data_IF_682997660445
#
_entry.id   IF_682997660445
#
_cell.length_a   1.000
_cell.length_b   1.000
_cell.length_c   1.000
_cell.angle_alpha   90.00
_cell.angle_beta   90.00
_cell.angle_gamma   90.00
#
_symmetry.space_group_name_H-M   'P 1'
#
loop_
_entity.id
_entity.type
_entity.pdbx_description
1 polymer ?
#
# COMPACT_ATOMS: atom_id res chain seq x y z
N UNK A 1 -53.00 -19.49 -51.69
CA UNK A 1 -54.02 -19.67 -50.82
C UNK A 1 -52.84 -21.07 -49.64
N UNK A 2 -53.46 -20.25 -48.30
CA UNK A 2 -53.20 -21.20 -46.83
C UNK A 2 -51.89 -22.65 -46.87
N UNK A 3 -51.21 -22.27 -46.22
CA UNK A 3 -50.23 -23.14 -45.25
C UNK A 3 -48.80 -23.03 -45.20
N UNK A 4 -47.96 -22.68 -43.95
CA UNK A 4 -48.19 -22.52 -42.19
C UNK A 4 -47.08 -22.00 -41.96
N UNK A 5 -46.89 -21.14 -40.21
CA UNK A 5 -46.29 -20.74 -39.56
C UNK A 5 -45.81 -21.98 -39.04
N UNK A 6 -43.94 -22.39 -38.91
CA UNK A 6 -43.56 -22.65 -37.91
C UNK A 6 -42.69 -21.75 -36.34
N UNK A 7 -43.45 -22.04 -35.60
CA UNK A 7 -43.13 -22.11 -34.52
C UNK A 7 -41.86 -20.76 -33.94
N UNK A 8 -41.81 -19.64 -33.63
CA UNK A 8 -40.47 -19.25 -32.99
C UNK A 8 -40.05 -19.72 -31.44
N UNK A 9 -39.39 -20.80 -31.62
CA UNK A 9 -38.58 -20.87 -30.53
C UNK A 9 -38.54 -19.73 -29.16
N UNK A 10 -38.46 -19.94 -27.92
CA UNK A 10 -38.26 -19.36 -26.83
C UNK A 10 -37.08 -18.83 -26.83
N UNK A 11 -36.27 -17.63 -26.80
CA UNK A 11 -34.60 -17.54 -26.68
C UNK A 11 -34.31 -18.12 -25.46
N UNK A 12 -33.24 -18.83 -25.11
CA UNK A 12 -32.27 -18.95 -23.79
C UNK A 12 -32.39 -17.87 -22.75
N UNK A 13 -32.91 -18.20 -21.82
CA UNK A 13 -32.51 -17.17 -20.85
C UNK A 13 -31.32 -16.46 -20.59
N UNK A 14 -31.20 -15.63 -20.49
CA UNK A 14 -29.86 -14.44 -20.25
C UNK A 14 -28.94 -15.49 -19.05
N UNK A 15 -27.82 -15.65 -19.54
CA UNK A 15 -27.07 -15.90 -18.51
C UNK A 15 -26.58 -15.37 -17.13
N UNK A 16 -27.06 -16.24 -16.06
CA UNK A 16 -27.10 -15.22 -14.42
C UNK A 16 -25.67 -14.43 -14.64
N UNK A 17 -25.58 -13.29 -14.09
CA UNK A 17 -24.46 -12.52 -14.05
C UNK A 17 -23.63 -12.75 -12.90
N UNK A 18 -22.32 -13.09 -13.32
CA UNK A 18 -21.16 -13.52 -12.45
C UNK A 18 -21.52 -13.84 -10.92
N UNK A 19 -21.69 -14.81 -10.97
CA UNK A 19 -21.57 -15.48 -9.36
C UNK A 19 -20.05 -15.72 -9.02
N UNK A 20 -19.92 -14.77 -7.64
CA UNK A 20 -18.89 -14.84 -6.96
C UNK A 20 -18.21 -16.26 -6.70
N UNK A 21 -16.90 -16.70 -6.81
CA UNK A 21 -16.12 -17.91 -6.44
C UNK A 21 -16.56 -18.64 -5.41
N UNK A 22 -17.24 -17.60 -4.16
CA UNK A 22 -17.23 -18.42 -2.94
C UNK A 22 -18.71 -18.44 -2.12
N UNK A 23 -19.51 -18.31 -3.14
CA UNK A 23 -21.09 -18.27 -2.27
C UNK A 23 -21.47 -17.23 -1.29
N UNK A 24 -20.77 -16.26 -0.72
CA UNK A 24 -20.87 -15.14 0.32
C UNK A 24 -21.92 -13.98 -0.35
N UNK A 25 -22.78 -13.94 1.11
CA UNK A 25 -23.66 -12.49 0.24
C UNK A 25 -23.17 -11.69 -0.39
N UNK A 26 -23.16 -11.08 -1.22
CA UNK A 26 -22.34 -9.66 -1.71
C UNK A 26 -22.55 -8.40 -0.71
N UNK A 27 -22.99 -8.58 0.18
CA UNK A 27 -22.98 -7.68 1.56
C UNK A 27 -21.77 -7.75 3.09
N UNK A 28 -21.56 -8.85 2.04
CA UNK A 28 -20.83 -9.60 4.07
C UNK A 28 -19.61 -8.70 4.30
N UNK A 29 -19.79 -7.59 5.29
CA UNK A 29 -18.72 -6.81 5.26
C UNK A 29 -17.53 -7.38 6.56
N UNK A 30 -17.65 -8.96 6.84
CA UNK A 30 -17.29 -9.28 8.04
C UNK A 30 -15.62 -9.36 7.57
N UNK A 31 -14.73 -9.67 8.63
CA UNK A 31 -13.39 -9.31 8.43
C UNK A 31 -13.24 -10.91 7.76
N UNK A 32 -11.72 -10.66 6.94
CA UNK A 32 -11.65 -11.89 6.49
C UNK A 32 -9.95 -12.21 7.22
N UNK A 33 -10.00 -13.42 8.02
CA UNK A 33 -8.80 -14.26 8.62
C UNK A 33 -8.05 -13.76 7.78
N UNK A 34 -6.22 -13.57 8.22
CA UNK A 34 -5.32 -13.40 7.64
C UNK A 34 -5.01 -15.03 7.07
N UNK A 35 -5.20 -16.05 7.70
CA UNK A 35 -4.99 -17.09 7.17
C UNK A 35 -5.53 -17.28 5.73
N UNK A 36 -6.68 -16.87 6.06
CA UNK A 36 -7.13 -17.34 4.23
C UNK A 36 -6.52 -17.02 2.90
N UNK A 37 -5.03 -16.12 3.63
CA UNK A 37 -4.65 -15.97 1.82
C UNK A 37 -3.09 -16.00 2.44
N UNK A 38 -3.08 -16.01 3.40
CA UNK A 38 -0.96 -16.31 3.95
C UNK A 38 -0.99 -17.96 4.89
N UNK A 39 0.47 -18.19 4.54
CA UNK A 39 0.57 -19.73 5.36
C UNK A 39 0.64 -19.22 6.42
N UNK A 40 1.36 -18.60 6.74
CA UNK A 40 2.26 -18.64 8.18
C UNK A 40 2.27 -16.98 8.66
N UNK A 41 1.96 -16.01 9.86
CA UNK A 41 2.07 -15.13 10.66
C UNK A 41 3.35 -15.40 12.02
N UNK A 42 4.05 -14.37 11.53
CA UNK A 42 5.20 -14.56 13.04
C UNK A 42 5.43 -13.00 13.17
N UNK A 43 6.63 -12.94 14.06
CA UNK A 43 7.18 -11.50 14.26
C UNK A 43 9.02 -11.55 13.86
N UNK A 44 9.25 -10.55 13.50
CA UNK A 44 10.82 -10.52 13.16
C UNK A 44 11.45 -9.85 15.19
N UNK A 45 11.82 -10.07 15.80
CA UNK A 45 12.95 -9.09 16.99
C UNK A 45 13.92 -8.93 16.16
N UNK A 46 13.64 -7.43 16.27
CA UNK A 46 15.01 -6.45 15.65
C UNK A 46 15.32 -5.99 17.04
N UNK A 47 16.54 -6.18 17.03
CA UNK A 47 17.77 -5.24 17.90
C UNK A 47 18.63 -4.48 17.83
N UNK A 48 18.15 -3.04 17.65
CA UNK A 48 19.36 -2.05 17.13
C UNK A 48 19.39 -0.79 17.83
N UNK A 49 20.76 0.11 18.32
CA UNK A 49 20.61 1.00 18.76
C UNK A 49 19.67 2.13 18.65
N UNK A 50 19.07 2.56 17.96
CA UNK A 50 18.07 3.27 17.15
C UNK A 50 16.72 2.86 17.09
N UNK A 51 16.30 1.64 17.02
CA UNK A 51 15.30 0.64 17.53
C UNK A 51 15.28 -0.69 17.69
N UNK A 52 14.70 -1.31 18.76
CA UNK A 52 14.43 -2.21 19.42
C UNK A 52 12.58 -2.27 19.45
N UNK A 53 12.60 -3.83 18.69
CA UNK A 53 10.75 -3.97 18.62
C UNK A 53 10.37 -5.21 18.22
N UNK A 54 9.49 -5.66 17.75
CA UNK A 54 8.52 -7.01 16.66
C UNK A 54 7.86 -6.56 15.91
N UNK A 55 8.35 -6.69 14.70
CA UNK A 55 8.04 -6.60 13.32
C UNK A 55 7.20 -7.55 13.02
N UNK A 56 5.73 -7.62 13.09
CA UNK A 56 5.37 -8.56 12.07
C UNK A 56 5.07 -8.59 10.45
N UNK A 57 5.19 -10.43 10.41
CA UNK A 57 5.37 -10.36 8.47
C UNK A 57 4.32 -11.80 8.78
N UNK A 58 4.24 -11.98 7.67
CA UNK A 58 3.05 -12.84 6.92
C UNK A 58 3.97 -13.45 5.63
N UNK A 59 3.80 -14.60 5.27
CA UNK A 59 4.17 -15.76 4.75
C UNK A 59 3.37 -16.42 3.30
N UNK A 60 3.65 -16.50 2.67
CA UNK A 60 3.03 -16.87 1.44
C UNK A 60 3.90 -17.49 0.69
N UNK A 61 3.78 -18.95 0.22
CA UNK A 61 5.00 -19.67 -0.98
C UNK A 61 3.88 -20.80 -1.67
N UNK A 62 4.34 -20.76 -3.04
CA UNK A 62 4.66 -22.00 -4.09
C UNK A 62 4.41 -23.04 -2.69
N UNK A 63 2.74 -24.39 -3.14
CA UNK A 63 3.18 -25.26 -2.45
C UNK A 63 4.23 -26.07 -3.03
N UNK A 64 4.89 -26.96 -2.02
CA UNK A 64 5.97 -28.15 -2.60
C UNK A 64 5.50 -28.92 -4.05
N UNK A 65 4.23 -29.27 -3.90
CA UNK A 65 3.46 -30.58 -4.94
C UNK A 65 3.79 -29.24 -6.45
N UNK A 66 3.33 -28.28 -6.76
CA UNK A 66 3.03 -27.30 -7.93
C UNK A 66 4.60 -26.90 -7.74
N UNK A 67 5.67 -26.92 -6.84
CA UNK A 67 6.95 -26.26 -7.17
C UNK A 67 7.63 -27.84 -7.94
N UNK A 68 7.33 -28.38 -7.67
CA UNK A 68 7.89 -29.72 -8.18
C UNK A 68 7.69 -30.24 -9.38
N UNK A 69 5.76 -30.35 -9.31
CA UNK A 69 5.96 -30.42 -10.83
C UNK A 69 6.26 -29.04 -11.82
N UNK A 70 6.03 -28.02 -11.33
CA UNK A 70 6.82 -26.95 -11.91
C UNK A 70 8.60 -27.15 -12.97
N UNK A 71 9.08 -27.91 -11.55
CA UNK A 71 10.52 -28.18 -12.43
C UNK A 71 10.80 -29.61 -13.42
N UNK A 72 9.93 -30.35 -12.95
CA UNK A 72 9.59 -31.71 -13.92
C UNK A 72 8.75 -30.91 -15.76
N UNK A 73 8.56 -30.18 -16.04
CA UNK A 73 7.96 -29.76 -16.87
C UNK A 73 9.21 -28.50 -17.48
N UNK A 74 10.14 -28.19 -17.18
CA UNK A 74 11.50 -27.72 -17.73
C UNK A 74 12.32 -28.19 -18.39
N UNK A 75 12.40 -29.76 -18.07
CA UNK A 75 12.78 -30.63 -18.88
C UNK A 75 12.95 -30.77 -20.20
N UNK A 76 13.73 -30.58 -21.15
CA UNK A 76 13.59 -30.75 -22.63
C UNK A 76 13.39 -32.31 -23.01
N UNK A 77 12.27 -32.09 -23.80
CA UNK A 77 11.73 -33.60 -24.30
C UNK A 77 12.87 -34.28 -25.78
N UNK A 78 14.21 -33.36 -25.68
CA UNK A 78 14.75 -33.62 -26.44
C UNK A 78 16.28 -34.07 -26.05
N UNK A 79 17.41 -35.20 -25.92
CA UNK A 79 18.68 -35.50 -25.82
C UNK A 79 19.49 -34.37 -26.48
N UNK A 80 20.62 -33.19 -26.38
CA UNK A 80 21.28 -32.32 -26.93
C UNK A 80 21.35 -31.16 -26.80
N UNK A 81 20.49 -30.10 -26.31
CA UNK A 81 20.49 -29.03 -25.75
C UNK A 81 21.53 -28.60 -24.06
N UNK A 82 22.35 -27.73 -24.14
CA UNK A 82 22.88 -27.52 -22.57
C UNK A 82 21.63 -26.62 -21.96
N UNK A 83 21.29 -27.46 -20.97
CA UNK A 83 20.60 -27.29 -20.14
C UNK A 83 20.81 -25.48 -19.65
N UNK A 84 20.16 -24.44 -19.16
CA UNK A 84 19.77 -23.44 -18.31
C UNK A 84 20.36 -24.17 -16.81
N UNK A 85 20.93 -23.95 -15.68
CA UNK A 85 20.96 -24.62 -14.61
C UNK A 85 19.38 -24.50 -13.93
N UNK A 86 19.04 -25.54 -13.20
CA UNK A 86 17.64 -25.37 -12.69
C UNK A 86 17.88 -24.50 -12.01
N UNK A 87 16.90 -23.32 -11.56
CA UNK A 87 17.00 -21.92 -10.61
C UNK A 87 17.25 -23.06 -8.92
N UNK A 88 17.91 -22.39 -8.63
CA UNK A 88 18.46 -23.05 -7.67
C UNK A 88 17.61 -21.59 -6.40
N UNK A 89 16.58 -22.54 -5.78
CA UNK A 89 15.67 -22.04 -4.60
C UNK A 89 14.84 -20.98 -5.27
N UNK A 90 13.70 -20.76 -5.19
CA UNK A 90 12.94 -19.76 -5.58
C UNK A 90 13.09 -18.74 -4.70
N UNK A 91 12.71 -17.62 -5.67
CA UNK A 91 12.73 -16.04 -5.69
C UNK A 91 12.47 -15.73 -4.03
N UNK A 92 12.47 -15.07 -3.57
CA UNK A 92 11.97 -14.17 -2.21
C UNK A 92 11.43 -12.99 -2.87
N UNK A 93 10.69 -12.57 -3.16
CA UNK A 93 9.31 -11.57 -3.58
C UNK A 93 8.84 -10.88 -2.17
N UNK A 94 9.47 -9.75 -1.63
CA UNK A 94 9.29 -8.78 -0.73
C UNK A 94 8.45 -7.39 -0.74
N UNK A 95 7.65 -7.71 -0.23
CA UNK A 95 6.64 -6.69 0.22
C UNK A 95 6.66 -5.56 0.81
N UNK A 96 6.58 -4.53 0.38
CA UNK A 96 6.38 -2.86 1.17
C UNK A 96 4.82 -2.60 1.23
N UNK A 97 4.36 -2.07 2.32
CA UNK A 97 2.94 -1.53 2.28
C UNK A 97 3.17 0.03 1.68
N UNK A 98 2.46 0.64 1.89
CA UNK A 98 2.24 2.19 1.58
C UNK A 98 2.30 2.63 2.97
N UNK A 99 1.98 4.18 2.85
CA UNK A 99 1.88 4.94 4.38
C UNK A 99 0.08 4.71 4.85
N UNK A 100 -0.10 3.88 6.03
CA UNK A 100 -1.15 4.05 6.82
C UNK A 100 -2.17 2.78 6.05
N UNK A 101 -0.82 1.98 5.61
CA UNK A 101 -1.56 0.44 5.21
C UNK A 101 -0.75 -0.93 6.23
N UNK A 102 -1.24 -1.95 6.11
CA UNK A 102 -0.03 -3.03 6.56
C UNK A 102 0.44 -4.25 5.61
N UNK A 103 0.87 -5.40 6.06
CA UNK A 103 1.45 -6.40 5.33
C UNK A 103 0.33 -6.88 5.16
N UNK A 104 -1.15 -6.84 5.03
CA UNK A 104 -1.86 -7.71 4.72
C UNK A 104 -3.06 -7.26 3.72
N UNK A 105 -2.28 -5.76 2.87
CA UNK A 105 -2.94 -5.45 1.86
C UNK A 105 -1.89 -6.11 0.47
N UNK A 106 -1.16 -6.78 0.36
CA UNK A 106 -0.84 -7.95 -0.28
C UNK A 106 -1.20 -8.94 0.11
N UNK A 107 -2.11 -9.41 0.65
CA UNK A 107 -2.54 -10.86 0.62
C UNK A 107 -3.24 -11.46 -0.80
N UNK A 108 -4.69 -10.41 -0.78
CA UNK A 108 -5.16 -11.38 -2.14
C UNK A 108 -4.20 -11.00 -3.38
N UNK A 109 -3.03 -10.14 -3.46
CA UNK A 109 -2.23 -10.09 -4.70
C UNK A 109 -0.61 -11.35 -4.54
N UNK A 110 -0.63 -11.88 -3.62
CA UNK A 110 0.53 -12.54 -3.06
C UNK A 110 -0.11 -14.19 -3.50
N UNK A 111 -1.16 -14.66 -2.70
CA UNK A 111 -1.75 -15.46 -3.04
C UNK A 111 -2.33 -16.04 -4.72
N UNK A 112 -2.70 -14.82 -5.55
CA UNK A 112 -2.92 -14.89 -6.74
C UNK A 112 -1.14 -14.86 -7.62
N UNK A 113 -0.63 -14.68 -7.02
CA UNK A 113 1.25 -14.63 -7.66
C UNK A 113 1.87 -16.14 -7.47
N UNK A 114 1.72 -16.90 -5.88
CA UNK A 114 2.52 -17.60 -6.12
C UNK A 114 1.63 -19.04 -7.11
N UNK A 115 0.32 -19.06 -7.24
CA UNK A 115 -0.65 -19.43 -7.68
C UNK A 115 -0.15 -19.61 -9.43
N UNK A 116 0.56 -18.40 -9.99
CA UNK A 116 1.39 -18.29 -11.21
C UNK A 116 2.71 -18.66 -11.01
N UNK A 117 3.34 -18.58 -10.42
CA UNK A 117 4.88 -18.69 -10.75
C UNK A 117 5.79 -19.07 -9.61
N UNK A 118 6.38 -20.17 -9.48
CA UNK A 118 7.67 -20.58 -8.31
C UNK A 118 7.90 -19.48 -7.24
N UNK A 119 7.58 -18.94 -6.56
CA UNK A 119 7.87 -18.38 -5.65
C UNK A 119 7.53 -18.35 -4.09
N UNK A 120 8.33 -17.26 -3.31
CA UNK A 120 7.83 -17.02 -1.72
C UNK A 120 7.71 -15.51 -1.41
N UNK A 121 6.38 -15.65 -1.32
CA UNK A 121 6.18 -13.89 -0.77
C UNK A 121 6.38 -13.46 0.23
N UNK A 122 6.63 -12.64 0.64
CA UNK A 122 6.87 -12.14 2.50
C UNK A 122 6.33 -10.46 2.08
N UNK A 123 5.29 -10.14 3.27
CA UNK A 123 5.04 -8.77 3.88
C UNK A 123 4.98 -8.64 5.03
N UNK A 124 5.77 -7.47 5.30
CA UNK A 124 5.45 -7.27 6.88
C UNK A 124 5.07 -5.86 7.53
N UNK A 125 4.31 -5.22 8.59
CA UNK A 125 4.15 -4.42 9.10
C UNK A 125 5.29 -3.64 9.44
N UNK A 126 5.30 -2.25 8.88
CA UNK A 126 6.27 -1.06 9.15
C UNK A 126 6.49 -0.59 10.45
N UNK A 127 7.23 -0.06 10.92
CA UNK A 127 7.07 0.34 11.79
C UNK A 127 5.88 1.24 11.66
N UNK A 128 5.18 1.44 13.31
CA UNK A 128 4.21 1.91 13.68
C UNK A 128 2.59 1.44 12.39
N UNK A 129 2.49 0.33 11.81
CA UNK A 129 1.53 -0.10 11.15
C UNK A 129 1.47 -1.40 11.56
N UNK A 130 0.07 -2.02 11.43
CA UNK A 130 -0.27 -3.38 11.36
C UNK A 130 -0.39 -3.86 12.83
N UNK A 131 0.81 -5.30 12.98
CA UNK A 131 0.76 -5.40 14.51
C UNK A 131 2.34 -5.43 15.02
N UNK A 132 2.80 -4.38 14.19
CA UNK A 132 4.21 -4.48 14.41
C UNK A 132 4.65 -3.41 15.76
N UNK A 133 5.20 -3.99 17.01
CA UNK A 133 5.12 -2.99 18.09
C UNK A 133 6.89 -2.44 18.08
N UNK A 134 7.29 -1.29 18.77
CA UNK A 134 8.73 -1.14 18.78
C UNK A 134 8.69 -0.78 20.28
N UNK A 135 9.56 -1.37 21.06
CA UNK A 135 10.16 -0.86 22.29
C UNK A 135 9.38 0.57 22.70
N UNK A 136 9.13 0.36 24.06
CA UNK A 136 9.32 2.37 24.70
C UNK A 136 10.88 2.41 24.54
N UNK A 137 10.85 3.56 24.34
CA UNK A 137 12.53 4.06 24.40
C UNK A 137 12.78 4.16 26.43
N UNK A 138 13.83 4.17 26.39
CA UNK A 138 14.20 3.91 27.90
C UNK A 138 13.83 5.46 28.42
N UNK A 139 13.48 5.72 29.76
CA UNK A 139 12.51 7.01 30.92
C UNK A 139 13.51 7.78 30.74
N UNK A 140 15.19 7.65 30.45
CA UNK A 140 15.92 8.77 30.30
C UNK A 140 15.73 10.07 29.15
N UNK A 141 14.92 9.52 27.68
CA UNK A 141 14.90 10.21 26.77
C UNK A 141 13.63 11.52 27.91
N UNK A 142 13.71 12.59 27.60
CA UNK A 142 13.00 13.34 28.50
C UNK A 142 11.30 13.74 28.19
N UNK A 143 10.97 12.69 28.03
CA UNK A 143 9.47 12.89 27.06
C UNK A 143 8.94 14.20 26.04
N UNK A 144 9.52 15.07 25.68
CA UNK A 144 9.24 15.74 24.91
C UNK A 144 8.98 15.79 23.90
N UNK A 145 9.88 14.61 23.01
CA UNK A 145 9.38 13.67 22.19
C UNK A 145 8.16 12.78 21.36
N UNK A 146 7.78 11.88 22.17
CA UNK A 146 7.16 10.87 21.74
C UNK A 146 6.87 10.43 19.96
N UNK A 147 7.72 11.48 19.25
CA UNK A 147 7.78 11.18 17.83
C UNK A 147 8.85 10.20 17.23
N UNK A 148 8.04 8.98 17.14
CA UNK A 148 8.69 7.73 16.55
C UNK A 148 9.37 8.55 15.15
N UNK A 149 10.54 7.83 14.71
CA UNK A 149 11.46 8.28 13.71
C UNK A 149 11.08 7.59 12.25
N UNK A 150 10.02 8.35 11.70
CA UNK A 150 9.39 7.50 9.96
C UNK A 150 10.51 7.89 8.67
N UNK A 151 11.62 8.67 8.88
CA UNK A 151 12.71 9.07 8.39
C UNK A 151 12.87 7.95 7.09
N UNK A 152 12.71 7.83 5.83
CA UNK A 152 13.33 7.02 4.51
C UNK A 152 14.30 5.85 5.08
N UNK A 153 15.45 6.53 6.07
CA UNK A 153 16.93 5.97 6.08
C UNK A 153 16.25 5.12 7.59
N UNK A 154 15.69 5.29 8.75
CA UNK A 154 15.20 4.41 9.79
C UNK A 154 13.86 3.56 8.86
N UNK A 155 12.88 3.77 8.02
CA UNK A 155 12.50 2.58 7.54
C UNK A 155 12.83 2.00 6.90
N UNK A 156 14.04 2.41 6.13
CA UNK A 156 14.99 1.32 5.07
C UNK A 156 15.68 0.47 6.03
N UNK A 157 16.07 0.96 6.83
CA UNK A 157 17.17 0.14 7.97
C UNK A 157 15.89 -1.13 8.67
N UNK A 158 14.78 -0.85 9.29
CA UNK A 158 14.04 -1.92 9.86
C UNK A 158 13.70 -2.84 8.58
N UNK A 159 13.52 -2.70 7.10
CA UNK A 159 13.04 -3.41 6.32
C UNK A 159 14.32 -4.76 5.79
N UNK A 160 15.87 -3.82 6.25
CA UNK A 160 16.74 -4.48 6.38
C UNK A 160 16.93 -5.45 7.06
N UNK A 161 16.87 -4.81 8.37
CA UNK A 161 17.03 -5.59 9.31
C UNK A 161 16.00 -6.87 9.76
N UNK A 162 14.31 -6.62 9.19
CA UNK A 162 13.71 -7.95 8.99
C UNK A 162 13.85 -8.87 7.93
N UNK A 163 14.54 -8.43 6.74
CA UNK A 163 15.21 -9.82 6.18
C UNK A 163 16.44 -10.21 6.77
N UNK A 164 17.20 -9.41 7.18
CA UNK A 164 18.12 -10.28 7.86
C UNK A 164 17.66 -11.17 8.99
N UNK A 165 16.63 -11.22 10.26
CA UNK A 165 15.66 -12.07 11.01
C UNK A 165 15.30 -12.85 10.28
N UNK A 166 15.14 -12.83 9.01
CA UNK A 166 13.92 -13.85 8.10
C UNK A 166 14.72 -14.92 7.67
N UNK A 167 16.54 -14.37 7.43
CA UNK A 167 17.54 -15.25 6.69
C UNK A 167 17.98 -16.29 7.93
N UNK A 168 17.96 -15.82 8.68
CA UNK A 168 18.72 -16.28 9.98
C UNK A 168 17.37 -17.22 10.49
N UNK A 169 15.97 -17.55 9.85
CA UNK A 169 14.78 -18.37 10.59
C UNK A 169 15.29 -19.51 9.90
N UNK A 170 14.93 -20.98 10.71
CA UNK A 170 15.18 -22.10 10.31
C UNK A 170 14.32 -22.33 8.85
N UNK A 171 13.87 -21.65 8.25
CA UNK A 171 12.68 -22.04 7.67
C UNK A 171 13.48 -21.33 6.21
N UNK A 172 14.15 -20.44 6.31
CA UNK A 172 14.83 -20.05 5.20
C UNK A 172 16.17 -20.61 5.31
N UNK A 173 16.94 -20.44 6.26
CA UNK A 173 18.32 -20.73 6.48
C UNK A 173 18.60 -22.65 5.61
N UNK A 174 17.43 -23.08 5.90
CA UNK A 174 17.49 -24.95 5.18
C UNK A 174 17.22 -24.50 3.05
N UNK A 175 16.43 -23.31 3.50
CA UNK A 175 16.01 -23.35 2.38
C UNK A 175 16.45 -21.66 1.54
N UNK A 176 17.35 -21.24 1.19
CA UNK A 176 18.24 -19.83 1.03
C UNK A 176 17.70 -19.39 -0.11
N UNK A 177 16.81 -18.29 -0.22
CA UNK A 177 16.71 -17.65 -1.77
C UNK A 177 17.54 -17.40 -2.38
N UNK A 178 17.23 -17.47 -3.95
CA UNK A 178 18.76 -17.04 -5.15
C UNK A 178 18.70 -15.49 -5.00
N UNK A 179 17.89 -14.74 -4.53
CA UNK A 179 17.98 -13.71 -4.63
C UNK A 179 16.53 -12.70 -4.04
N UNK A 180 16.61 -11.51 -3.97
CA UNK A 180 15.73 -10.71 -3.70
C UNK A 180 14.30 -10.09 -5.06
N UNK A 181 13.46 -9.77 -4.89
CA UNK A 181 12.58 -9.01 -5.74
C UNK A 181 11.40 -8.09 -4.39
N UNK A 182 11.86 -7.21 -4.91
CA UNK A 182 11.70 -5.75 -3.77
C UNK A 182 10.52 -5.21 -4.91
N UNK A 183 9.34 -5.02 -3.73
CA UNK A 183 8.23 -4.62 -4.75
C UNK A 183 7.73 -3.66 -3.36
N UNK A 184 7.54 -2.30 -3.51
CA UNK A 184 7.02 -1.58 -2.91
C UNK A 184 5.68 0.13 -3.54
N UNK A 185 4.91 -0.37 -2.72
CA UNK A 185 3.70 0.88 -3.35
C UNK A 185 3.66 1.87 -2.62
N UNK A 186 3.54 3.28 -2.70
CA UNK A 186 3.81 4.35 -2.60
C UNK A 186 5.21 4.59 -1.37
N UNK A 187 4.99 4.90 -0.23
CA UNK A 187 5.84 4.58 1.15
C UNK A 187 6.88 3.33 1.05
N UNK A 188 6.09 2.29 0.82
CA UNK A 188 6.74 0.91 0.50
C UNK A 188 7.70 1.44 -0.60
N UNK A 189 7.63 2.01 -2.24
CA UNK A 189 8.22 2.17 -3.07
C UNK A 189 9.29 2.62 -2.71
N UNK A 190 9.18 3.84 -1.90
CA UNK A 190 10.64 4.84 -1.98
C UNK A 190 11.42 3.81 -0.55
N UNK A 191 10.95 3.07 0.38
CA UNK A 191 11.74 2.35 1.14
C UNK A 191 12.86 1.01 0.18
N UNK A 192 11.49 0.36 -0.84
CA UNK A 192 12.04 -0.81 -1.57
C UNK A 192 13.25 -0.33 -2.32
N UNK A 193 13.03 1.58 -3.24
CA UNK A 193 14.26 2.02 -3.83
C UNK A 193 15.39 2.16 -2.80
N UNK A 194 15.56 2.56 -2.00
CA UNK A 194 16.53 3.38 -0.92
C UNK A 194 17.23 1.71 -0.78
N UNK A 195 16.24 0.81 -0.16
CA UNK A 195 16.98 -0.64 -0.08
C UNK A 195 17.92 -1.18 -1.00
N UNK A 196 17.33 -1.21 -2.02
CA UNK A 196 17.88 -1.44 -3.29
C UNK A 196 19.30 -0.95 -3.68
N UNK A 197 18.99 0.58 -3.83
CA UNK A 197 20.30 1.32 -4.40
C UNK A 197 21.42 2.06 -3.02
N UNK A 198 21.03 1.60 -1.62
CA UNK A 198 21.99 1.86 -0.51
C UNK A 198 23.06 0.61 0.13
N UNK A 199 22.85 -0.39 -0.95
CA UNK A 199 23.45 -1.62 -0.44
C UNK A 199 23.05 -2.38 0.71
N UNK A 200 22.10 -2.01 1.47
CA UNK A 200 21.67 -2.63 3.09
C UNK A 200 21.24 -3.85 2.59
N UNK A 201 20.64 -3.93 1.38
CA UNK A 201 19.74 -5.29 1.52
C UNK A 201 20.73 -6.74 1.09
N UNK A 202 20.58 -7.75 2.20
CA UNK A 202 21.35 -8.56 2.54
C UNK A 202 21.57 -9.70 1.59
N UNK A 203 20.26 -9.55 0.17
CA UNK A 203 20.66 -10.45 -0.67
C UNK A 203 20.61 -9.67 -2.03
N UNK A 204 21.11 -10.18 -2.93
CA UNK A 204 21.18 -9.93 -4.22
C UNK A 204 19.94 -9.79 -4.65
N UNK A 205 20.22 -8.31 -5.02
CA UNK A 205 18.52 -7.70 -5.14
C UNK A 205 18.33 -7.52 -6.83
N UNK A 206 17.40 -9.16 -7.42
CA UNK A 206 17.40 -9.36 -8.86
C UNK A 206 16.72 -8.54 -9.75
N UNK A 207 15.33 -7.85 -8.95
CA UNK A 207 14.48 -7.07 -9.68
C UNK A 207 14.18 -6.07 -8.50
N UNK A 208 13.42 -5.24 -8.83
CA UNK A 208 13.00 -3.66 -8.07
C UNK A 208 11.67 -3.54 -8.77
N UNK A 209 10.85 -3.14 -7.89
CA UNK A 209 8.73 -2.76 -8.55
C UNK A 209 8.61 -1.92 -7.61
N UNK A 210 8.37 -0.73 -8.22
CA UNK A 210 7.51 0.39 -7.96
C UNK A 210 6.02 0.49 -8.07
N UNK A 211 5.40 0.51 -7.08
CA UNK A 211 3.90 0.20 -8.03
C UNK A 211 3.24 2.04 -7.03
N UNK A 212 2.68 2.72 -8.06
CA UNK A 212 1.85 3.90 -7.61
C UNK A 212 2.56 4.88 -7.03
N UNK A 213 3.78 5.37 -7.99
CA UNK A 213 4.69 6.67 -7.00
C UNK A 213 5.61 6.70 -8.20
N UNK A 214 5.79 8.03 -8.26
CA UNK A 214 6.42 8.79 -8.90
C UNK A 214 7.12 10.05 -8.11
N UNK A 215 8.18 10.69 -8.20
CA UNK A 215 9.18 11.92 -7.33
C UNK A 215 7.95 13.18 -7.61
N UNK A 216 7.97 13.05 -9.08
CA UNK A 216 7.45 14.76 -8.95
C UNK A 216 5.91 14.59 -8.70
N UNK A 217 4.95 14.08 -9.50
CA UNK A 217 3.62 13.86 -8.96
C UNK A 217 3.59 13.31 -7.30
N UNK A 218 4.46 12.72 -6.83
CA UNK A 218 3.85 12.43 -5.41
C UNK A 218 4.20 13.68 -4.52
N UNK A 219 5.41 14.88 -4.82
CA UNK A 219 5.69 15.62 -4.36
C UNK A 219 4.73 16.63 -4.88
N UNK A 220 3.39 16.56 -5.61
CA UNK A 220 2.60 17.49 -5.86
C UNK A 220 1.46 16.92 -4.62
N UNK A 221 1.08 16.07 -4.66
CA UNK A 221 0.14 15.08 -4.24
C UNK A 221 0.30 15.24 -2.40
N UNK A 222 1.46 15.90 -2.17
CA UNK A 222 1.65 15.86 -0.60
C UNK A 222 0.65 16.80 0.29
N UNK A 223 0.01 17.72 -0.68
CA UNK A 223 -0.91 19.18 -0.25
C UNK A 223 -2.23 18.50 -0.44
N UNK A 224 -2.45 17.57 -1.21
CA UNK A 224 -3.80 17.19 -1.12
C UNK A 224 -3.96 16.01 -0.10
N UNK A 225 -2.97 15.19 0.49
CA UNK A 225 -3.24 14.59 1.37
C UNK A 225 -3.70 14.32 2.85
N UNK A 226 -2.99 16.11 3.44
CA UNK A 226 -3.53 16.73 4.26
C UNK A 226 -4.68 16.40 4.03
N UNK A 227 -5.67 17.26 2.99
CA UNK A 227 -6.99 17.40 3.03
C UNK A 227 -7.94 16.23 2.64
N UNK A 228 -7.48 15.33 2.56
CA UNK A 228 -8.23 13.69 2.46
C UNK A 228 -8.19 13.08 3.93
N UNK A 229 -6.74 12.95 4.23
CA UNK A 229 -6.55 12.19 5.86
C UNK A 229 -7.35 13.01 6.70
N UNK A 230 -7.75 14.66 6.97
CA UNK A 230 -8.53 15.17 7.35
C UNK A 230 -9.99 14.96 7.30
N UNK A 231 -10.27 14.75 6.20
CA UNK A 231 -11.60 14.01 5.64
C UNK A 231 -12.27 12.80 6.45
N UNK A 232 -11.47 11.77 6.69
CA UNK A 232 -11.43 10.51 7.36
C UNK A 232 -12.88 10.66 8.39
N UNK A 233 -13.65 9.60 8.71
CA UNK A 233 -14.16 9.27 10.08
C UNK A 233 -12.93 8.91 10.76
N UNK A 234 -13.28 9.54 12.09
CA UNK A 234 -12.41 9.25 13.07
C UNK A 234 -12.52 8.32 13.75
N UNK A 235 -13.26 7.58 13.88
CA UNK A 235 -13.66 6.59 14.95
C UNK A 235 -15.10 5.88 14.07
N UNK A 236 -14.46 4.48 14.04
CA UNK A 236 -15.59 3.24 14.14
C UNK A 236 -16.25 2.07 14.94
N UNK A 237 -17.70 2.11 14.89
CA UNK A 237 -18.03 1.44 15.97
C UNK A 237 -17.95 -0.07 15.63
N UNK A 238 -17.24 -0.41 15.08
CA UNK A 238 -16.87 -2.10 14.51
C UNK A 238 -16.34 -2.20 13.23
N UNK A 239 -14.96 -3.32 13.36
CA UNK A 239 -14.41 -3.55 11.68
C UNK A 239 -15.53 -3.37 10.64
N UNK A 240 -16.45 -4.01 10.68
CA UNK A 240 -17.79 -4.47 9.79
C UNK A 240 -17.84 -2.93 9.00
N UNK A 241 -18.40 -1.67 9.90
CA UNK A 241 -18.55 -0.67 9.99
C UNK A 241 -17.73 -0.24 8.87
N UNK A 242 -16.43 -0.37 9.51
CA UNK A 242 -15.16 0.20 8.65
C UNK A 242 -14.78 -0.54 7.25
N UNK A 243 -14.78 -1.65 7.59
CA UNK A 243 -15.34 -2.36 5.47
C UNK A 243 -15.57 -1.86 5.27
N UNK A 244 -17.32 -1.49 5.47
CA UNK A 244 -18.03 -1.08 4.67
C UNK A 244 -17.70 0.14 4.42
N UNK A 245 -17.46 1.02 4.98
CA UNK A 245 -16.54 2.49 5.02
C UNK A 245 -15.62 2.55 3.82
N UNK A 246 -14.59 1.93 4.15
CA UNK A 246 -13.54 1.45 3.17
C UNK A 246 -14.09 1.38 1.54
N UNK A 247 -14.95 0.33 1.28
CA UNK A 247 -15.52 -0.31 0.15
C UNK A 247 -16.36 0.72 -0.87
N UNK A 248 -17.28 1.13 0.26
CA UNK A 248 -17.65 2.33 -0.44
C UNK A 248 -17.74 3.91 -0.43
N UNK A 249 -16.61 4.53 0.41
CA UNK A 249 -15.63 5.63 0.00
C UNK A 249 -14.31 5.23 -1.66
N UNK A 250 -14.39 4.31 -1.66
CA UNK A 250 -13.58 3.76 -2.96
C UNK A 250 -12.00 4.04 -2.31
N UNK A 251 -11.92 3.73 -1.33
CA UNK A 251 -10.50 3.42 -0.62
C UNK A 251 -10.07 1.89 -1.31
N UNK A 252 -10.44 1.04 -1.43
CA UNK A 252 -10.66 -0.37 -1.50
C UNK A 252 -11.36 -0.73 -2.60
N UNK A 253 -11.52 -1.09 -3.80
CA UNK A 253 -12.71 -1.34 -4.79
C UNK A 253 -12.67 -2.76 -4.77
N UNK A 254 -12.13 -3.93 -4.12
CA UNK A 254 -12.40 -4.97 -4.12
C UNK A 254 -12.69 -5.54 -2.70
N UNK A 255 -13.75 -6.08 -2.30
CA UNK A 255 -14.13 -6.20 -1.24
C UNK A 255 -13.34 -7.19 -0.33
N UNK A 256 -13.05 -8.66 -0.89
CA UNK A 256 -12.17 -9.21 -0.40
C UNK A 256 -10.92 -8.97 -0.47
N UNK A 257 -10.39 -8.33 -0.77
CA UNK A 257 -9.06 -7.16 -0.31
C UNK A 257 -9.55 -6.49 1.10
N UNK A 258 -10.03 -5.30 0.98
CA UNK A 258 -10.79 -4.41 2.02
C UNK A 258 -11.41 -5.23 3.33
N UNK A 259 -11.74 -6.92 3.04
CA UNK A 259 -12.11 -7.49 4.60
C UNK A 259 -10.87 -8.06 5.28
N UNK A 260 -9.61 -8.63 4.36
CA UNK A 260 -8.53 -8.65 5.32
C UNK A 260 -7.70 -7.68 5.29
N UNK A 261 -7.34 -6.54 4.37
CA UNK A 261 -6.39 -5.88 4.82
C UNK A 261 -6.81 -4.78 5.69
N UNK A 262 -7.93 -4.10 5.52
CA UNK A 262 -8.61 -2.95 6.49
C UNK A 262 -8.75 -2.85 8.05
N UNK A 263 -8.99 -4.32 8.48
CA UNK A 263 -8.43 -4.03 9.44
C UNK A 263 -6.98 -4.08 10.57
N UNK A 264 -6.12 -4.14 9.70
CA UNK A 264 -4.92 -4.01 9.80
C UNK A 264 -4.78 -2.50 9.95
N UNK A 265 -5.50 -1.43 9.33
CA UNK A 265 -5.47 -0.50 9.65
C UNK A 265 -5.84 0.47 10.91
N UNK A 266 -6.65 -0.18 11.60
CA UNK A 266 -7.13 -0.01 12.85
C UNK A 266 -6.81 -0.80 13.92
N UNK A 267 -6.74 0.02 15.15
CA UNK A 267 -7.02 -0.36 15.95
C UNK A 267 -7.85 -0.34 16.82
N UNK A 268 -8.41 -1.33 18.38
CA UNK A 268 -9.18 -1.00 19.14
C UNK A 268 -8.69 -0.50 20.38
N UNK A 269 -9.95 0.67 20.46
CA UNK A 269 -9.59 1.85 21.88
C UNK A 269 -10.77 1.31 23.03
N UNK A 270 -10.17 1.03 24.11
CA UNK A 270 -11.36 0.27 25.05
C UNK A 270 -11.29 1.22 26.08
N UNK A 271 -12.55 2.25 26.35
CA UNK A 271 -12.99 3.77 27.37
C UNK A 271 -12.10 3.32 28.52
N UNK A 272 -12.67 2.06 29.32
CA UNK A 272 -12.37 1.41 30.43
C UNK A 272 -11.56 1.51 31.01
N UNK A 273 -10.32 1.26 29.82
CA UNK A 273 -9.50 0.94 30.10
C UNK A 273 -8.07 1.86 30.33
N UNK A 274 -8.51 3.58 30.13
CA UNK A 274 -7.74 4.89 29.74
C UNK A 274 -8.05 5.60 31.16
N UNK A 275 -8.58 4.87 32.33
CA UNK A 275 -8.60 5.79 33.65
C UNK A 275 -7.24 5.18 34.95
N UNK A 276 -6.65 4.50 33.88
CA UNK A 276 -5.32 4.32 34.85
C UNK A 276 -4.35 5.11 35.07
N UNK A 277 -3.98 6.32 33.59
CA UNK A 277 -3.28 7.12 33.83
C UNK A 277 -3.68 8.60 35.08
N UNK A 278 -2.79 9.31 35.31
CA UNK A 278 -3.33 10.15 36.30
C UNK A 278 -3.38 11.55 35.69
N UNK A 279 -3.98 12.17 35.45
CA UNK A 279 -4.38 13.72 34.57
C UNK A 279 -3.58 14.80 35.77
N UNK A 280 -2.57 14.99 35.26
CA UNK A 280 -2.11 15.95 36.20
C UNK A 280 -2.64 16.75 35.72
N UNK A 281 -3.50 17.88 37.09
CA UNK A 281 -3.91 19.33 37.30
C UNK A 281 -3.59 20.36 37.25
N UNK A 282 -3.35 20.72 35.74
CA UNK A 282 -2.86 22.18 35.35
C UNK A 282 -3.75 23.09 36.62
N UNK A 283 -3.21 23.20 38.09
CA UNK A 283 -3.15 24.39 38.62
C UNK A 283 -3.26 26.12 38.45
N UNK A 284 -4.20 26.58 37.20
CA UNK A 284 -4.59 28.18 37.24
C UNK A 284 -4.46 28.52 38.08
N UNK A 285 -3.24 29.44 38.88
CA UNK A 285 -3.33 30.49 39.44
C UNK A 285 -3.05 31.93 39.21
N UNK A 286 -4.42 32.41 39.63
CA UNK A 286 -5.06 33.51 39.46
C UNK A 286 -4.20 34.53 40.19
N UNK A 287 -3.75 35.69 39.48
CA UNK A 287 -3.25 36.44 40.18
C UNK A 287 -3.63 37.95 39.83
N UNK A 288 -3.83 38.95 40.74
CA UNK A 288 -5.56 39.83 40.57
C UNK A 288 -4.30 41.01 41.05
N UNK A 289 -4.62 42.14 39.77
CA UNK A 289 -4.88 43.74 39.64
C UNK A 289 -3.37 44.71 40.81
N UNK A 290 -2.85 45.52 39.98
CA UNK A 290 -3.18 46.71 40.07
C UNK A 290 -3.11 48.05 39.17
N UNK A 291 -3.91 48.88 38.60
CA UNK A 291 -3.48 50.37 38.13
C UNK A 291 -2.95 50.83 36.68
N UNK A 292 -4.03 51.23 36.23
CA UNK A 292 -4.41 53.11 35.63
C UNK A 292 -3.39 52.89 34.64
N UNK A 293 -3.48 53.82 33.02
CA UNK A 293 -4.41 54.85 33.06
C UNK A 293 -4.91 54.97 31.71
N UNK A 294 -5.43 55.93 31.37
CA UNK A 294 -6.29 56.14 29.61
C UNK A 294 -5.38 56.79 28.64
N UNK A 295 -5.49 56.09 27.40
CA UNK A 295 -4.82 57.51 26.60
C UNK A 295 -5.78 57.26 25.22
N UNK A 296 -6.68 57.75 24.73
CA UNK A 296 -7.96 57.80 23.72
C UNK A 296 -7.27 58.66 22.55
N UNK A 297 -7.00 58.26 21.50
CA UNK A 297 -7.00 59.29 20.21
C UNK A 297 -7.43 58.31 18.89
N UNK A 298 -7.75 59.16 17.93
CA UNK A 298 -8.72 59.06 16.87
C UNK A 298 -7.83 59.07 15.78
N UNK A 299 -8.74 57.82 14.61
CA UNK A 299 -8.90 58.25 12.76
C UNK A 299 -8.25 59.41 12.56
N UNK A 300 -8.13 59.14 11.35
CA UNK A 300 -8.93 58.27 10.26
C UNK A 300 -7.79 57.50 9.06
N UNK A 301 -8.88 57.37 8.18
CA UNK A 301 -8.97 55.88 6.85
C UNK A 301 -8.36 56.78 6.01
N UNK A 302 -8.61 55.70 4.84
CA UNK A 302 -8.50 56.34 3.30
C UNK A 302 -9.02 55.11 2.29
N UNK A 303 -10.11 55.22 1.88
CA UNK A 303 -10.91 54.25 0.96
C UNK A 303 -10.64 55.84 -0.66
N UNK A 304 -10.22 54.97 -1.25
CA UNK A 304 -10.02 54.80 -2.70
C UNK A 304 -10.68 54.13 -3.95
N UNK A 305 -12.00 54.17 -4.65
CA UNK A 305 -12.30 53.75 -5.51
C UNK A 305 -12.63 54.00 -6.62
N UNK A 306 -11.69 53.15 -7.56
CA UNK A 306 -12.42 52.74 -9.25
C UNK A 306 -11.28 53.52 -10.39
N UNK A 307 -11.00 53.06 -11.23
CA UNK A 307 -12.55 52.69 -12.41
C UNK A 307 -11.81 51.25 -12.82
N UNK A 308 -12.52 50.28 -13.78
CA UNK A 308 -12.48 49.06 -14.22
C UNK A 308 -11.68 49.64 -15.71
N UNK A 309 -11.43 48.61 -16.35
CA UNK A 309 -11.27 48.54 -17.71
C UNK A 309 -10.92 47.03 -18.08
N UNK A 310 -11.89 46.22 -18.47
CA UNK A 310 -12.11 45.34 -19.51
C UNK A 310 -10.71 44.96 -20.48
N UNK A 311 -9.89 43.74 -20.53
CA UNK A 311 -9.64 42.46 -21.23
C UNK A 311 -9.47 41.51 -20.85
N UNK A 312 -10.22 40.68 -22.23
CA UNK A 312 -9.97 39.45 -22.66
C UNK A 312 -8.31 38.86 -22.30
N UNK A 313 -8.49 37.50 -21.67
CA UNK A 313 -7.57 36.60 -22.08
C UNK A 313 -7.81 35.31 -20.93
N UNK A 314 -8.62 34.45 -21.61
CA UNK A 314 -9.20 33.16 -20.95
C UNK A 314 -7.90 32.09 -21.06
N UNK A 315 -6.95 32.19 -19.92
CA UNK A 315 -6.42 31.18 -19.38
C UNK A 315 -6.75 30.17 -18.07
N UNK A 316 -7.49 29.33 -18.16
CA UNK A 316 -7.74 28.56 -17.22
C UNK A 316 -6.77 27.78 -16.76
N UNK A 317 -6.04 27.47 -15.66
CA UNK A 317 -5.02 26.45 -14.89
C UNK A 317 -5.76 24.55 -15.13
N UNK A 318 -5.52 23.87 -15.56
CA UNK A 318 -5.58 22.55 -15.58
C UNK A 318 -6.91 21.64 -14.07
N UNK A 319 -7.61 21.27 -14.11
CA UNK A 319 -8.52 20.98 -13.08
C UNK A 319 -7.99 19.49 -12.51
N UNK A 320 -7.92 18.98 -10.96
CA UNK A 320 -7.31 17.82 -10.72
C UNK A 320 -8.37 16.53 -11.23
N UNK A 321 -7.57 15.45 -11.12
CA UNK A 321 -7.77 14.18 -12.29
C UNK A 321 -8.63 13.73 -11.54
N UNK A 322 -9.82 13.96 -12.25
CA UNK A 322 -10.86 12.17 -11.69
C UNK A 322 -11.63 12.45 -10.22
N UNK A 323 -12.63 13.66 -10.18
CA UNK A 323 -14.07 14.04 -9.42
C UNK A 323 -14.89 13.41 -10.50
N UNK A 324 -15.35 12.19 -10.48
CA UNK A 324 -16.42 11.77 -11.35
C UNK A 324 -17.61 12.77 -10.91
N UNK A 325 -17.71 13.70 -11.99
CA UNK A 325 -18.94 14.55 -11.78
C UNK A 325 -20.40 13.49 -12.88
N UNK A 326 -20.88 12.89 -11.36
CA UNK A 326 -22.41 12.08 -11.65
C UNK A 326 -22.94 12.67 -10.61
N UNK A 327 -24.34 13.14 -10.39
CA UNK A 327 -25.25 14.21 -9.49
C UNK A 327 -25.35 13.58 -8.62
N UNK A 328 -25.35 14.45 -7.13
CA UNK A 328 -25.54 14.93 -6.16
C UNK A 328 -26.11 13.33 -5.27
N UNK A 329 -25.58 12.60 -4.74
CA UNK A 329 -26.48 11.34 -3.92
C UNK A 329 -25.46 11.02 -2.97
N UNK A 330 -24.25 11.29 -2.19
CA UNK A 330 -23.18 11.07 -1.65
C UNK A 330 -24.11 10.59 0.35
N UNK A 331 -24.54 9.58 0.54
CA UNK A 331 -25.10 9.36 1.41
C UNK A 331 -24.05 9.68 2.64
N UNK A 332 -24.87 10.55 3.43
CA UNK A 332 -24.66 11.13 4.65
C UNK A 332 -24.06 10.40 5.41
N UNK A 333 -22.31 9.82 5.99
CA UNK A 333 -22.28 8.91 6.62
C UNK A 333 -22.00 9.87 7.91
N UNK A 334 -22.98 10.13 8.30
CA UNK A 334 -23.40 10.68 9.97
C UNK A 334 -23.09 9.57 10.87
N UNK A 335 -23.31 8.26 10.41
CA UNK A 335 -23.82 7.52 11.44
C UNK A 335 -21.58 6.93 12.20
N UNK A 336 -20.96 6.84 10.97
CA UNK A 336 -19.40 7.17 11.80
C UNK A 336 -19.31 8.17 12.62
N UNK A 337 -20.17 8.64 13.20
CA UNK A 337 -19.69 9.46 13.82
C UNK A 337 -20.50 10.10 14.95
N UNK A 338 -21.18 8.95 15.09
CA UNK A 338 -22.04 8.99 16.30
C UNK A 338 -21.74 7.61 17.03
N UNK A 339 -20.68 7.19 17.80
CA UNK A 339 -19.97 6.19 18.79
C UNK A 339 -20.05 6.90 20.13
N UNK A 340 -20.88 6.16 21.06
CA UNK A 340 -20.96 6.31 22.46
C UNK A 340 -19.82 6.78 23.08
N UNK A 341 -19.36 7.10 23.16
CA UNK A 341 -17.85 7.34 23.82
C UNK A 341 -17.46 6.20 24.99
N UNK A 342 -18.39 6.04 25.38
CA UNK A 342 -18.10 4.78 26.56
C UNK A 342 -17.91 3.27 26.40
N UNK A 343 -18.27 3.09 25.02
CA UNK A 343 -18.60 2.03 24.18
C UNK A 343 -16.71 1.70 23.81
N UNK A 344 -16.27 0.46 23.62
CA UNK A 344 -15.09 0.00 22.65
C UNK A 344 -15.12 0.69 21.21
N UNK A 345 -14.38 0.89 20.78
CA UNK A 345 -14.31 1.86 18.88
C UNK A 345 -12.89 1.50 18.58
N UNK A 346 -13.18 1.19 17.08
CA UNK A 346 -11.77 1.30 15.98
C UNK A 346 -11.61 2.75 15.87
N UNK A 347 -10.14 3.27 15.64
CA UNK A 347 -9.53 4.02 15.65
C UNK A 347 -8.63 3.99 14.68
N UNK A 348 -7.78 4.89 13.49
CA UNK A 348 -6.77 4.60 12.66
C UNK A 348 -5.33 4.59 13.72
N UNK A 349 -4.88 3.08 12.92
CA UNK A 349 -3.58 2.32 13.63
C UNK A 349 -2.47 3.54 13.95
N UNK A 350 -2.70 4.40 12.97
CA UNK A 350 -1.46 5.70 13.05
C UNK A 350 -1.91 7.06 12.55
N UNK A 351 -1.47 7.67 13.13
CA UNK A 351 -1.60 9.33 12.90
C UNK A 351 -1.08 9.35 11.50
N UNK A 352 -1.31 9.03 10.42
CA UNK A 352 -0.24 9.43 9.28
C UNK A 352 -0.21 10.66 8.76
N UNK A 353 -0.83 12.00 9.41
CA UNK A 353 -0.44 13.06 9.49
C UNK A 353 0.60 13.95 10.21
N UNK A 354 0.94 13.12 11.50
CA UNK A 354 2.02 13.37 12.06
C UNK A 354 3.40 12.64 11.42
N UNK A 355 3.79 11.78 10.89
CA UNK A 355 4.80 11.48 9.79
C UNK A 355 5.10 12.50 8.59
N UNK A 356 4.05 13.56 8.37
CA UNK A 356 4.90 14.49 7.30
C UNK A 356 5.76 14.96 7.14
N UNK A 357 6.39 15.31 8.09
CA UNK A 357 7.85 15.95 8.30
C UNK A 357 8.66 14.88 7.39
N UNK A 358 8.64 13.95 7.18
CA UNK A 358 9.35 12.99 6.16
C UNK A 358 8.93 12.66 5.06
N UNK A 359 7.41 12.99 4.62
CA UNK A 359 7.02 12.93 3.65
C UNK A 359 7.87 13.38 2.29
N UNK A 360 8.58 14.14 2.52
CA UNK A 360 9.30 14.79 1.17
C UNK A 360 10.94 13.97 1.00
N UNK A 361 11.12 13.50 2.37
CA UNK A 361 12.23 12.73 2.05
C UNK A 361 12.18 11.57 1.82
N UNK A 362 10.98 11.08 1.95
CA UNK A 362 10.70 9.56 1.35
C UNK A 362 10.94 9.77 -0.26
N UNK A 363 10.42 10.89 -0.89
CA UNK A 363 10.64 10.66 -2.34
C UNK A 363 11.23 11.57 -3.08
N UNK A 364 11.88 12.24 -2.38
CA UNK A 364 13.21 13.46 -2.80
C UNK A 364 14.57 12.52 -3.82
N UNK A 365 14.66 12.56 -4.65
CA UNK A 365 16.11 12.07 -5.77
C UNK A 365 15.29 10.47 -5.95
N UNK A 366 14.29 9.94 -5.46
CA UNK A 366 13.76 8.62 -5.69
C UNK A 366 13.40 7.73 -7.19
N UNK A 367 13.82 8.60 -8.31
CA UNK A 367 13.38 8.49 -9.83
C UNK A 367 14.61 8.17 -10.19
N UNK A 368 15.62 9.28 -9.65
CA UNK A 368 17.03 9.07 -9.83
C UNK A 368 17.80 7.43 -9.35
N UNK A 369 17.66 7.47 -7.48
CA UNK A 369 17.70 5.85 -7.37
C UNK A 369 17.34 4.84 -7.93
N UNK A 370 16.10 4.89 -8.64
CA UNK A 370 15.33 4.02 -9.03
C UNK A 370 16.75 3.19 -10.22
N UNK A 371 16.64 4.06 -10.88
CA UNK A 371 17.00 4.19 -12.40
C UNK A 371 18.37 4.01 -12.11
N UNK A 372 19.21 3.82 -10.70
CA UNK A 372 20.67 3.82 -10.72
C UNK A 372 20.95 2.52 -10.02
N UNK A 373 19.21 1.78 -9.52
CA UNK A 373 19.42 0.55 -8.82
C UNK A 373 20.18 -0.90 -10.17
N UNK A 374 20.95 -1.70 -10.15
CA UNK A 374 21.64 -2.14 -11.18
C UNK A 374 20.67 -3.94 -11.16
N UNK A 375 19.56 -3.70 -11.06
CA UNK A 375 18.25 -5.13 -11.02
C UNK A 375 17.68 -4.55 -12.40
N UNK A 376 16.70 -5.89 -12.89
CA UNK A 376 15.44 -5.86 -13.51
C UNK A 376 14.61 -4.60 -12.73
N UNK A 377 13.52 -3.84 -13.48
CA UNK A 377 13.11 -2.73 -13.17
C UNK A 377 11.78 -2.78 -13.77
N UNK A 378 10.77 -2.81 -12.87
CA UNK A 378 9.12 -2.28 -13.00
C UNK A 378 8.77 -0.98 -12.39
N UNK A 379 7.49 -0.47 -13.13
CA UNK A 379 6.83 0.57 -12.74
C UNK A 379 5.52 0.27 -13.09
N UNK A 380 4.65 0.29 -11.97
CA UNK A 380 2.95 0.29 -11.99
C UNK A 380 2.18 1.22 -12.10
N UNK A 381 1.49 1.72 -12.51
CA UNK A 381 0.81 3.07 -12.53
C UNK A 381 -0.48 3.20 -12.63
N UNK A 382 -1.45 3.61 -11.56
CA UNK A 382 -3.14 3.08 -11.38
C UNK A 382 -3.15 3.97 -12.72
N UNK A 383 -2.73 5.34 -12.78
CA UNK A 383 -3.41 6.33 -13.80
C UNK A 383 -2.33 7.14 -14.32
N UNK A 384 -3.03 8.11 -15.21
CA UNK A 384 -1.73 8.36 -16.76
C UNK A 384 -1.45 9.98 -15.80
N UNK A 385 -0.59 9.26 -14.82
CA UNK A 385 0.40 9.99 -14.14
C UNK A 385 1.27 10.35 -14.91
N UNK A 386 2.28 11.76 -15.15
CA UNK A 386 3.18 12.01 -15.80
C UNK A 386 4.46 11.45 -15.21
N UNK A 387 5.05 10.68 -15.67
CA UNK A 387 6.19 10.67 -15.67
C UNK A 387 7.05 11.99 -15.28
N UNK A 388 7.69 12.08 -14.18
CA UNK A 388 8.35 12.91 -14.46
C UNK A 388 9.84 13.54 -15.36
N UNK A 389 10.72 13.99 -15.57
CA UNK A 389 11.81 14.25 -16.55
C UNK A 389 12.48 12.60 -16.68
N UNK A 390 12.74 12.20 -15.41
CA UNK A 390 14.08 11.28 -15.45
C UNK A 390 13.44 9.94 -15.72
N UNK A 391 12.56 9.73 -15.57
CA UNK A 391 11.63 8.53 -15.52
C UNK A 391 10.99 8.23 -16.98
N UNK A 392 10.70 9.58 -17.70
CA UNK A 392 10.58 9.91 -19.22
C UNK A 392 11.63 9.69 -19.85
N UNK A 393 12.92 10.02 -19.32
CA UNK A 393 14.06 9.90 -20.19
C UNK A 393 14.55 7.96 -19.96
N UNK A 394 14.46 8.04 -18.72
CA UNK A 394 15.04 6.26 -18.04
C UNK A 394 13.72 5.40 -19.21
N UNK A 395 12.32 5.67 -19.52
CA UNK A 395 11.70 4.72 -20.16
C UNK A 395 11.48 4.92 -21.90
N UNK A 396 12.05 6.01 -22.12
CA UNK A 396 12.63 6.14 -23.81
C UNK A 396 13.91 5.19 -23.73
N UNK A 397 14.83 5.64 -23.05
CA UNK A 397 16.23 4.62 -22.88
C UNK A 397 15.65 2.91 -22.75
N UNK A 398 14.53 2.60 -22.06
CA UNK A 398 13.95 1.00 -22.18
C UNK A 398 14.63 0.79 -20.58
N UNK A 399 15.22 1.31 -19.73
CA UNK A 399 15.89 0.99 -18.43
C UNK A 399 14.91 0.52 -17.64
N UNK A 400 13.49 0.21 -17.63
CA UNK A 400 13.20 -0.40 -16.90
C UNK A 400 11.00 -0.36 -17.37
N UNK A 401 10.55 -1.60 -17.43
CA UNK A 401 9.07 -1.95 -18.08
C UNK A 401 8.11 -1.05 -16.89
N UNK A 402 7.44 -0.50 -17.75
CA UNK A 402 6.31 0.37 -17.48
C UNK A 402 5.33 -0.09 -17.67
N UNK A 403 3.90 -0.68 -17.04
CA UNK A 403 3.06 -0.94 -17.15
C UNK A 403 1.61 -0.39 -16.55
N UNK A 404 0.96 0.49 -17.15
CA UNK A 404 -0.54 1.04 -16.66
C UNK A 404 -1.74 0.58 -16.73
N UNK A 405 -2.50 0.33 -15.08
CA UNK A 405 -3.37 -0.33 -14.84
C UNK A 405 -4.55 0.48 -14.62
N UNK A 406 -5.34 1.15 -15.76
CA UNK A 406 -6.63 1.90 -15.76
C UNK A 406 -7.38 1.74 -15.14
N UNK A 407 -8.51 2.36 -14.47
CA UNK A 407 -9.20 2.17 -13.40
C UNK A 407 -9.23 1.71 -11.96
N UNK A 408 -8.58 1.58 -11.41
CA UNK A 408 -7.70 1.05 -10.02
C UNK A 408 -8.06 2.66 -9.18
N UNK A 409 -8.06 2.45 -8.19
CA UNK A 409 -8.12 3.60 -6.99
C UNK A 409 -6.18 3.61 -6.60
N UNK A 410 -6.13 4.31 -5.80
CA UNK A 410 -5.06 3.99 -4.85
C UNK A 410 -3.90 2.96 -4.87
N UNK A 411 -4.60 2.35 -4.22
CA UNK A 411 -4.14 0.68 -4.26
C UNK A 411 -4.43 -0.44 -5.09
N UNK A 412 -3.33 -0.46 -6.09
CA UNK A 412 -3.99 -0.99 -7.49
C UNK A 412 -3.85 -2.29 -7.48
N UNK A 413 -2.86 -2.84 -6.02
CA UNK A 413 -2.37 -4.33 -5.71
C UNK A 413 -3.53 -5.25 -4.56
N UNK A 414 -4.56 -4.02 -4.31
CA UNK A 414 -5.50 -4.57 -3.87
C UNK A 414 -6.99 -4.48 -4.52
N UNK A 415 -6.64 -3.28 -5.30
CA UNK A 415 -7.86 -3.20 -6.22
C UNK A 415 -7.91 -4.57 -7.39
N UNK A 416 -6.88 -4.83 -7.83
CA UNK A 416 -6.83 -5.33 -8.93
C UNK A 416 -5.45 -6.89 -9.10
N UNK A 417 -5.86 -7.78 -7.77
CA UNK A 417 -4.72 -8.48 -7.67
C UNK A 417 -4.33 -9.22 -8.18
N UNK A 418 -5.55 -9.68 -8.64
CA UNK A 418 -4.78 -11.22 -10.13
C UNK A 418 -4.30 -10.48 -10.97
N UNK A 419 -4.45 -9.42 -11.89
CA UNK A 419 -3.96 -8.77 -12.57
C UNK A 419 -2.69 -7.91 -12.31
N UNK A 420 -2.30 -7.56 -11.24
CA UNK A 420 -0.63 -7.22 -10.54
C UNK A 420 -0.41 -8.26 -10.72
N UNK A 421 -0.46 -9.79 -9.90
CA UNK A 421 0.21 -11.06 -10.04
C UNK A 421 0.47 -11.07 -11.20
N UNK A 422 -0.35 -11.21 -12.40
CA UNK A 422 -0.31 -11.43 -13.70
C UNK A 422 1.12 -10.67 -14.56
N UNK A 423 1.12 -9.38 -14.45
CA UNK A 423 2.10 -8.63 -14.87
C UNK A 423 3.36 -8.91 -14.06
N UNK A 424 3.19 -8.86 -13.13
CA UNK A 424 3.94 -9.78 -12.10
C UNK A 424 4.65 -10.76 -12.49
N UNK A 425 4.01 -11.73 -12.62
CA UNK A 425 4.50 -12.90 -12.70
C UNK A 425 5.17 -13.46 -13.98
N UNK A 426 4.68 -12.88 -15.09
CA UNK A 426 4.99 -12.23 -16.90
C UNK A 426 6.50 -11.84 -16.29
N UNK A 427 6.51 -10.74 -15.51
CA UNK A 427 7.90 -9.84 -15.91
C UNK A 427 8.87 -10.90 -15.02
N UNK A 428 9.06 -11.57 -13.69
CA UNK A 428 9.43 -12.52 -13.33
C UNK A 428 9.87 -13.77 -14.07
N UNK A 429 9.37 -14.45 -14.86
CA UNK A 429 9.37 -15.39 -16.30
C UNK A 429 10.70 -14.95 -16.80
N UNK A 430 9.89 -13.63 -17.78
CA UNK A 430 11.03 -12.62 -18.71
C UNK A 430 12.09 -12.87 -18.17
N UNK A 431 12.62 -12.17 -17.13
CA UNK A 431 13.74 -12.44 -16.45
C UNK A 431 14.47 -13.01 -15.68
N UNK A 432 13.62 -14.74 -16.16
CA UNK A 432 14.01 -15.99 -15.49
C UNK A 432 14.73 -15.83 -13.69
N UNK A 433 13.57 -15.01 -13.02
CA UNK A 433 13.70 -14.81 -11.93
C UNK A 433 13.02 -15.69 -11.20
N UNK A 434 11.88 -16.11 -11.91
CA UNK A 434 10.72 -17.38 -11.03
C UNK A 434 10.21 -18.61 -12.22
N UNK A 435 10.08 -19.24 -12.02
CA UNK A 435 9.61 -20.66 -12.87
C UNK A 435 8.12 -20.29 -13.02
N UNK A 436 7.33 -20.42 -14.07
CA UNK A 436 6.12 -20.35 -14.19
C UNK A 436 5.40 -21.70 -14.05
N UNK A 437 4.18 -21.77 -13.53
CA UNK A 437 3.47 -23.46 -13.12
C UNK A 437 2.60 -23.71 -14.55
N UNK A 438 2.28 -24.44 -14.57
CA UNK A 438 1.62 -25.31 -15.78
C UNK A 438 0.93 -24.48 -16.42
N UNK A 439 -0.08 -24.12 -15.70
CA UNK A 439 -1.31 -23.17 -16.34
C UNK A 439 -0.82 -21.85 -16.45
N UNK A 440 -0.05 -21.30 -15.98
CA UNK A 440 0.60 -19.84 -16.27
C UNK A 440 1.46 -19.91 -17.60
N UNK A 441 0.52 -19.01 -18.29
CA UNK A 441 0.94 -18.31 -20.10
C UNK A 441 1.79 -16.96 -19.42
N UNK A 442 2.94 -16.56 -19.85
CA UNK A 442 3.39 -15.24 -19.03
C UNK A 442 2.59 -15.00 -20.98
N UNK A 443 1.89 -13.86 -20.64
CA UNK A 443 1.43 -12.91 -21.45
C UNK A 443 2.95 -11.96 -22.00
N UNK A 444 3.01 -11.98 -23.37
CA UNK A 444 3.85 -10.95 -23.77
C UNK A 444 3.51 -9.50 -24.23
N UNK A 445 5.28 -8.51 -23.96
CA UNK A 445 5.22 -7.32 -22.99
C UNK A 445 3.78 -6.33 -24.13
N UNK A 446 2.83 -5.70 -23.85
CA UNK A 446 1.84 -5.14 -23.75
C UNK A 446 3.03 -3.46 -24.96
N UNK A 447 2.73 -3.49 -25.84
CA UNK A 447 3.91 -2.61 -26.52
C UNK A 447 2.77 -1.07 -26.32
#
# INVERSE_FOLDING_TARGET
>A
ALRGLPNRAPLPPKAPSATSQHGVNPQCFDPLPWETYFDKRDFARVERTDCSGSFCYYVKETRPEDAANAAHNDMPASPGGISAPPVQSPPLVFLLHGGGFSGLSWAAMSASLVGKVVCRCVSFDIRGHGDSVLDEKSPEDDGRHNDMDFSLDALTNDAASVLNCLLESSDFSAHPPSGVVLIGHSMGGAIATHLAYSGLCPLPVCALVVIDVVEGSAMEALSSMRGYLASRPSRFPSLQAAIQWCYRSGTVHNLDSARVSFPGHLKLVNPSAITEEPEEEDEEQADSADSMQSKQLSLPGLSLRGPALLNSRSNKPPLPMAAATAADNRPSYRSAQQVDPTQPYYTWRIDLSSTESHWSGWFHGMSRKFLEVPAAKMLLLAGVDRLDRELTVGQMQGKFQMQLLHRSGHAVHEDHPEHVAEVLASFLVRHKLARALADFHPAPPGC
#
